data_IF_048228609638
#
_entry.id   IF_048228609638
#
_cell.length_a   1.000
_cell.length_b   1.000
_cell.length_c   1.000
_cell.angle_alpha   90.00
_cell.angle_beta   90.00
_cell.angle_gamma   90.00
#
_symmetry.space_group_name_H-M   'P 1'
#
loop_
_entity.id
_entity.type
_entity.pdbx_description
1 polymer ?
#
# COMPACT_ATOMS: atom_id res chain seq x y z
N UNK A 1 9.38 -15.11 -3.04
CA UNK A 1 8.94 -15.57 -4.23
C UNK A 1 9.81 -15.25 -5.36
N UNK A 2 10.21 -16.23 -5.84
CA UNK A 2 10.92 -15.39 -6.87
C UNK A 2 10.46 -16.25 -8.50
N UNK A 3 10.60 -15.38 -9.90
CA UNK A 3 9.96 -15.57 -10.93
C UNK A 3 10.88 -15.23 -11.96
N UNK A 4 10.26 -15.97 -13.34
CA UNK A 4 11.17 -16.42 -14.14
C UNK A 4 10.54 -16.53 -15.50
N UNK A 5 10.91 -15.80 -16.77
CA UNK A 5 10.46 -16.14 -17.98
C UNK A 5 11.63 -16.95 -18.60
N UNK A 6 11.27 -18.07 -19.29
CA UNK A 6 12.21 -18.67 -20.06
C UNK A 6 10.91 -19.59 -21.15
N UNK A 7 11.89 -19.07 -22.26
CA UNK A 7 10.95 -19.16 -23.77
C UNK A 7 9.78 -19.09 -23.80
N UNK A 8 9.95 -17.54 -23.40
CA UNK A 8 8.03 -17.09 -23.04
C UNK A 8 6.85 -18.37 -22.25
N UNK A 9 7.53 -18.53 -21.65
CA UNK A 9 6.48 -18.81 -20.72
C UNK A 9 6.94 -18.63 -19.14
N UNK A 10 6.58 -18.72 -18.03
CA UNK A 10 6.36 -17.85 -16.88
C UNK A 10 6.70 -19.38 -15.53
N UNK A 11 7.90 -18.89 -14.94
CA UNK A 11 7.71 -20.13 -14.05
C UNK A 11 7.73 -19.40 -12.80
N UNK A 12 7.40 -19.74 -11.57
CA UNK A 12 7.29 -19.22 -10.64
C UNK A 12 7.77 -20.73 -9.30
N UNK A 13 8.66 -19.66 -8.26
CA UNK A 13 9.17 -20.21 -7.33
C UNK A 13 8.48 -20.83 -6.06
N UNK A 14 7.84 -21.93 -5.88
CA UNK A 14 6.90 -22.28 -5.03
C UNK A 14 7.24 -23.64 -4.30
N UNK A 15 7.43 -23.90 -2.50
CA UNK A 15 8.14 -24.51 -2.37
C UNK A 15 9.20 -25.37 -2.71
N UNK A 16 9.99 -24.37 -2.60
CA UNK A 16 11.43 -25.12 -3.03
C UNK A 16 11.42 -25.81 -4.80
N UNK A 17 10.30 -25.68 -5.05
CA UNK A 17 10.17 -26.08 -6.65
C UNK A 17 9.68 -24.98 -7.95
N UNK A 18 10.45 -25.15 -8.84
CA UNK A 18 10.05 -24.44 -9.76
C UNK A 18 8.62 -24.85 -10.46
N UNK A 19 7.72 -24.08 -10.77
CA UNK A 19 6.20 -24.13 -11.13
C UNK A 19 5.61 -23.34 -12.43
N UNK A 20 5.73 -24.05 -13.63
CA UNK A 20 4.65 -23.29 -14.64
C UNK A 20 3.82 -22.35 -14.48
N UNK A 21 3.52 -21.22 -14.75
CA UNK A 21 2.43 -20.48 -14.57
C UNK A 21 1.89 -20.70 -16.10
N UNK A 22 0.35 -21.49 -15.82
CA UNK A 22 -0.57 -22.15 -17.03
C UNK A 22 -1.35 -20.53 -17.76
N UNK A 23 -1.50 -20.75 -19.18
CA UNK A 23 -1.71 -19.54 -19.91
C UNK A 23 -3.09 -19.44 -19.53
N UNK A 24 -3.97 -20.44 -19.14
CA UNK A 24 -5.35 -20.15 -18.65
C UNK A 24 -5.48 -19.14 -17.38
N UNK A 25 -4.45 -19.28 -16.36
CA UNK A 25 -4.05 -18.58 -15.37
C UNK A 25 -3.96 -17.35 -15.28
N UNK A 26 -2.81 -16.89 -16.29
CA UNK A 26 -2.54 -15.83 -16.99
C UNK A 26 -3.48 -14.92 -17.50
N UNK A 27 -4.06 -15.42 -18.32
CA UNK A 27 -4.99 -14.92 -19.21
C UNK A 27 -6.45 -14.38 -18.16
N UNK A 28 -6.63 -15.36 -17.22
CA UNK A 28 -7.46 -14.95 -16.19
C UNK A 28 -7.30 -13.61 -15.02
N UNK A 29 -6.02 -13.47 -15.19
CA UNK A 29 -5.11 -12.27 -14.18
C UNK A 29 -5.06 -11.03 -15.20
N UNK A 30 -5.00 -11.23 -16.29
CA UNK A 30 -4.93 -10.25 -17.19
C UNK A 30 -6.27 -9.91 -17.25
N UNK A 31 -7.34 -10.53 -17.79
CA UNK A 31 -8.91 -10.23 -18.00
C UNK A 31 -9.20 -9.40 -16.66
N UNK A 32 -8.81 -10.08 -15.36
CA UNK A 32 -9.88 -9.33 -14.21
C UNK A 32 -8.91 -7.96 -13.95
N UNK A 33 -7.41 -7.70 -14.36
CA UNK A 33 -6.96 -6.27 -14.14
C UNK A 33 -7.19 -5.54 -15.57
N UNK A 34 -7.71 -5.88 -16.58
CA UNK A 34 -8.37 -4.99 -17.64
C UNK A 34 -9.51 -4.81 -17.16
N UNK A 35 -10.39 -5.43 -16.62
CA UNK A 35 -12.27 -5.48 -16.21
C UNK A 35 -12.40 -4.54 -15.36
N UNK A 36 -11.52 -4.26 -14.19
CA UNK A 36 -11.38 -3.71 -12.82
C UNK A 36 -10.07 -2.27 -13.10
N UNK A 37 -11.20 -1.00 -12.78
CA UNK A 37 -10.77 0.10 -13.40
C UNK A 37 -9.50 0.17 -12.27
N UNK A 38 -8.76 -0.41 -11.84
CA UNK A 38 -7.94 0.02 -10.83
C UNK A 38 -7.06 1.20 -10.48
N UNK A 39 -6.61 1.94 -11.54
CA UNK A 39 -5.43 2.90 -11.53
C UNK A 39 -6.32 4.36 -11.27
N UNK A 40 -5.67 4.51 -10.09
CA UNK A 40 -5.58 6.01 -9.18
C UNK A 40 -4.39 6.99 -9.60
N UNK A 41 -5.06 8.12 -9.56
CA UNK A 41 -4.20 9.17 -10.07
C UNK A 41 -4.82 10.52 -8.72
N UNK A 42 -4.72 10.11 -7.48
CA UNK A 42 -5.00 11.21 -6.65
C UNK A 42 -3.85 12.35 -6.64
N UNK A 43 -4.26 13.36 -7.10
CA UNK A 43 -3.62 14.65 -6.76
C UNK A 43 -2.73 15.06 -5.40
N UNK A 44 -2.83 14.45 -3.90
CA UNK A 44 -2.18 14.46 -2.90
C UNK A 44 -1.40 13.77 -2.78
N UNK A 45 -1.25 12.68 -4.05
CA UNK A 45 0.55 12.11 -4.31
C UNK A 45 1.22 12.70 -5.08
N UNK A 46 2.57 13.11 -4.46
CA UNK A 46 3.14 13.89 -5.75
C UNK A 46 4.19 13.16 -6.89
N UNK A 47 4.75 13.29 -7.75
CA UNK A 47 5.55 12.61 -8.64
C UNK A 47 6.81 13.41 -8.55
N UNK A 48 8.05 13.16 -8.69
CA UNK A 48 9.30 14.07 -9.01
C UNK A 48 10.00 13.88 -7.57
N UNK A 49 9.64 13.42 -6.21
CA UNK A 49 10.46 13.59 -4.69
C UNK A 49 11.57 12.60 -5.59
N UNK A 50 12.72 13.06 -5.12
CA UNK A 50 13.75 12.19 -4.69
C UNK A 50 14.08 11.65 -3.51
N UNK A 51 13.65 10.59 -3.58
CA UNK A 51 13.99 9.48 -2.15
C UNK A 51 15.32 9.15 -1.68
N UNK A 52 16.05 9.92 -2.21
CA UNK A 52 17.35 9.72 -1.46
C UNK A 52 18.18 10.63 0.25
N UNK A 53 18.63 9.47 0.83
CA UNK A 53 18.87 9.78 2.11
C UNK A 53 19.81 9.64 2.64
N UNK A 54 20.44 10.70 2.27
CA UNK A 54 21.64 11.06 2.37
C UNK A 54 23.25 10.55 3.92
N UNK A 55 22.09 10.37 4.77
CA UNK A 55 22.47 9.64 5.74
C UNK A 55 23.35 8.27 5.73
N UNK A 56 21.93 7.56 5.00
CA UNK A 56 22.31 6.22 5.04
C UNK A 56 22.65 5.78 3.42
N UNK A 57 23.10 6.36 2.95
CA UNK A 57 23.43 6.49 1.64
C UNK A 57 22.10 5.39 0.73
N UNK A 58 21.26 5.62 0.58
CA UNK A 58 20.06 4.34 0.53
C UNK A 58 18.89 5.67 -0.63
N UNK A 59 17.93 5.12 -0.76
CA UNK A 59 16.65 5.52 -1.61
C UNK A 59 15.33 4.80 -0.92
N UNK A 60 14.65 5.74 -0.17
CA UNK A 60 13.87 5.04 1.26
C UNK A 60 12.51 5.70 1.11
N UNK A 61 11.71 4.69 1.09
CA UNK A 61 10.02 5.08 0.76
C UNK A 61 9.55 6.01 2.22
N UNK A 62 10.45 5.96 3.03
CA UNK A 62 10.10 7.51 4.52
C UNK A 62 10.10 8.97 3.49
N UNK A 63 10.97 8.82 2.89
CA UNK A 63 11.33 10.59 2.54
C UNK A 63 9.85 10.75 1.36
N UNK A 64 9.81 9.81 0.42
CA UNK A 64 8.37 10.10 -0.25
C UNK A 64 7.27 10.20 0.76
N UNK A 65 6.79 9.26 1.64
CA UNK A 65 5.74 9.20 2.60
C UNK A 65 5.83 10.68 3.71
N UNK A 66 6.97 11.79 3.89
CA UNK A 66 7.32 12.51 4.34
C UNK A 66 7.02 13.76 4.00
N UNK A 67 7.38 13.65 2.21
CA UNK A 67 7.50 15.19 1.53
C UNK A 67 5.80 15.02 1.02
N UNK A 68 4.99 14.32 0.92
CA UNK A 68 3.96 14.03 0.86
C UNK A 68 3.07 14.47 1.91
N UNK A 69 3.21 13.93 2.63
CA UNK A 69 2.64 14.51 3.79
C UNK A 69 2.80 15.99 4.39
N UNK A 70 4.32 16.49 3.97
CA UNK A 70 3.94 17.99 4.20
C UNK A 70 3.71 18.81 3.06
N UNK A 71 3.69 18.29 2.09
CA UNK A 71 2.64 18.85 1.04
C UNK A 71 1.01 19.01 0.57
N UNK A 72 0.53 18.33 2.02
CA UNK A 72 -0.75 18.14 1.79
C UNK A 72 -1.47 18.11 3.18
N UNK A 73 -2.18 18.79 3.95
CA UNK A 73 -2.43 18.81 5.05
C UNK A 73 -3.68 17.82 5.36
N UNK A 74 -4.19 18.01 4.18
CA UNK A 74 -5.38 16.52 4.38
C UNK A 74 -4.75 14.90 4.72
N UNK A 75 -3.27 14.84 4.20
CA UNK A 75 -2.61 13.72 4.42
C UNK A 75 -1.91 13.37 5.67
N UNK A 76 -2.23 12.87 6.37
CA UNK A 76 -1.47 12.34 7.42
C UNK A 76 -0.17 11.27 7.85
N UNK A 77 0.66 11.16 7.77
CA UNK A 77 1.60 10.52 8.26
C UNK A 77 2.04 9.69 9.55
N UNK A 78 1.71 8.17 8.53
CA UNK A 78 1.51 6.89 10.09
C UNK A 78 2.68 5.82 9.77
N UNK A 79 3.76 6.07 8.84
CA UNK A 79 5.02 5.23 7.97
C UNK A 79 6.28 4.69 9.38
N UNK A 80 5.82 5.15 10.84
CA UNK A 80 6.42 5.06 12.17
C UNK A 80 5.45 4.19 13.62
N UNK A 81 4.39 4.39 12.77
CA UNK A 81 3.28 3.50 13.68
C UNK A 81 3.81 1.84 13.89
N UNK A 82 5.00 1.82 14.48
CA UNK A 82 5.17 0.06 14.99
C UNK A 82 4.26 -0.03 16.49
N UNK A 83 2.98 -0.18 16.17
CA UNK A 83 1.99 -0.43 17.26
C UNK A 83 2.05 -1.70 17.97
N UNK A 84 2.85 -1.47 19.30
CA UNK A 84 2.82 -2.57 20.07
C UNK A 84 1.62 -3.22 21.07
N UNK A 85 0.71 -4.21 20.23
CA UNK A 85 -0.15 -4.73 21.36
C UNK A 85 -0.11 -5.93 21.81
N UNK A 86 0.04 -5.41 23.63
CA UNK A 86 0.31 -7.03 24.54
C UNK A 86 1.32 -7.53 23.97
N UNK A 87 2.52 -6.63 23.94
CA UNK A 87 3.81 -7.66 23.79
C UNK A 87 4.45 -8.22 22.41
N UNK A 88 3.13 -8.31 21.85
CA UNK A 88 3.41 -9.94 20.20
C UNK A 88 3.07 -9.43 19.37
N UNK A 89 2.37 -8.30 18.46
CA UNK A 89 2.00 -7.68 17.47
C UNK A 89 2.17 -6.24 17.37
N UNK A 90 2.86 -6.25 16.47
CA UNK A 90 3.51 -5.03 15.26
C UNK A 90 2.45 -4.74 14.37
N UNK A 91 1.54 -3.72 14.67
CA UNK A 91 0.71 -3.28 13.65
C UNK A 91 1.64 -1.84 12.46
N UNK A 92 1.60 -2.20 11.40
CA UNK A 92 1.80 -0.85 10.64
C UNK A 92 0.61 -1.12 9.73
N UNK A 93 -0.73 0.14 9.75
CA UNK A 93 -1.60 0.07 9.77
C UNK A 93 -1.58 0.64 8.16
N UNK A 94 -0.99 1.58 8.14
CA UNK A 94 -0.97 1.97 6.06
C UNK A 94 0.55 3.44 7.06
N UNK A 95 0.75 3.61 5.58
CA UNK A 95 1.95 4.92 5.32
C UNK A 95 1.53 6.14 5.67
N UNK A 96 0.62 6.41 5.44
CA UNK A 96 0.14 7.75 4.89
C UNK A 96 -1.98 7.44 5.04
N UNK A 97 -2.69 8.50 5.76
CA UNK A 97 -4.33 8.37 6.19
C UNK A 97 -4.65 9.49 5.16
N UNK A 98 -5.05 9.45 4.55
CA UNK A 98 -6.12 10.84 3.88
C UNK A 98 -7.26 11.44 4.68
N UNK A 99 -7.59 12.45 4.66
CA UNK A 99 -8.64 12.54 5.38
C UNK A 99 -10.57 12.47 4.32
N UNK A 100 -10.54 11.84 3.36
CA UNK A 100 -10.95 11.12 2.30
C UNK A 100 -11.12 9.65 2.81
N UNK A 101 -10.79 9.57 3.74
CA UNK A 101 -10.62 7.76 4.13
C UNK A 101 -9.51 7.11 3.16
N UNK A 102 -8.71 7.39 2.70
CA UNK A 102 -7.82 6.66 1.51
C UNK A 102 -7.11 6.20 2.63
N UNK A 103 -7.06 4.36 3.24
CA UNK A 103 -5.46 3.84 3.54
C UNK A 103 -4.36 3.68 2.45
N UNK A 104 -3.36 4.45 2.52
CA UNK A 104 -2.36 4.30 1.56
C UNK A 104 -1.19 3.13 2.25
N UNK A 105 -0.77 2.60 1.43
CA UNK A 105 0.60 1.37 1.58
C UNK A 105 1.41 2.07 0.34
N UNK A 106 2.60 2.42 0.44
CA UNK A 106 3.46 2.90 0.06
C UNK A 106 5.21 2.41 -0.09
N UNK A 107 5.41 1.57 -1.50
CA UNK A 107 6.48 0.63 -2.11
C UNK A 107 7.44 1.26 -3.22
N UNK A 108 8.37 1.25 -2.50
CA UNK A 108 9.23 1.30 -4.18
C UNK A 108 9.25 0.06 -4.65
N UNK A 109 9.09 0.15 -5.89
CA UNK A 109 9.63 -0.85 -7.02
C UNK A 109 10.92 -1.35 -6.89
N UNK A 110 11.73 -2.19 -6.44
CA UNK A 110 12.95 -2.56 -6.80
C UNK A 110 13.10 -3.81 -7.73
N UNK A 111 14.14 -4.29 -8.19
CA UNK A 111 14.26 -5.24 -9.54
C UNK A 111 13.63 -6.35 -8.24
N UNK A 112 12.79 -6.68 -8.46
CA UNK A 112 12.05 -8.26 -7.82
C UNK A 112 10.43 -7.93 -7.92
N UNK A 113 9.40 -9.36 -7.36
CA UNK A 113 8.27 -8.97 -7.92
C UNK A 113 8.28 -9.47 -6.21
N UNK A 114 8.59 -9.74 -5.16
CA UNK A 114 8.54 -10.14 -3.79
C UNK A 114 7.74 -8.71 -2.98
N UNK A 115 8.86 -7.75 -3.22
CA UNK A 115 8.34 -6.04 -2.49
C UNK A 115 7.26 -5.98 -3.17
N UNK A 116 6.66 -6.23 -3.99
CA UNK A 116 5.28 -5.50 -4.73
C UNK A 116 4.29 -6.60 -4.09
N UNK A 117 4.38 -7.31 -4.58
CA UNK A 117 3.60 -8.68 -4.18
C UNK A 117 3.22 -8.66 -2.67
N UNK A 118 4.72 -8.36 -1.59
CA UNK A 118 3.90 -8.16 -0.14
C UNK A 118 3.58 -6.73 0.33
N UNK A 119 3.72 -5.75 -0.22
CA UNK A 119 2.35 -4.57 -0.85
C UNK A 119 1.51 -4.86 -0.16
N UNK A 120 0.83 -5.45 -1.50
CA UNK A 120 -0.95 -5.92 -1.84
C UNK A 120 -1.25 -7.15 -0.32
N UNK A 121 -0.06 -7.83 -0.34
CA UNK A 121 -0.56 -8.86 0.86
C UNK A 121 -0.43 -8.19 2.31
N UNK A 122 -0.15 -7.31 2.56
CA UNK A 122 0.04 -6.41 3.81
C UNK A 122 -0.81 -5.44 3.41
N UNK A 123 -1.37 -4.56 2.29
CA UNK A 123 -2.26 -3.83 2.74
C UNK A 123 -3.69 -4.59 2.73
N UNK A 124 -3.87 -5.70 2.61
CA UNK A 124 -4.92 -6.57 2.46
C UNK A 124 -5.25 -6.55 3.81
N UNK A 125 -4.14 -7.68 4.42
CA UNK A 125 -4.12 -7.91 5.67
C UNK A 125 -4.64 -6.56 6.63
N UNK A 126 -3.90 -5.38 6.36
CA UNK A 126 -4.03 -4.10 7.44
C UNK A 126 -5.22 -3.89 7.33
N UNK A 127 -5.74 -3.71 6.32
CA UNK A 127 -7.25 -2.70 6.00
C UNK A 127 -8.35 -3.94 6.37
N UNK A 128 -8.12 -5.24 6.30
CA UNK A 128 -9.29 -6.65 6.80
C UNK A 128 -9.14 -6.41 8.82
N UNK A 129 -7.65 -6.08 9.00
CA UNK A 129 -7.83 -5.75 10.41
C UNK A 129 -8.13 -4.52 10.63
N UNK A 130 -7.94 -3.14 10.53
CA UNK A 130 -9.04 -2.10 10.79
C UNK A 130 -10.35 -2.33 10.68
N UNK A 131 -10.84 -3.17 9.63
CA UNK A 131 -12.38 -3.66 9.64
C UNK A 131 -12.86 -4.21 11.02
N UNK A 132 -12.21 -5.37 11.05
CA UNK A 132 -12.17 -6.32 12.12
C UNK A 132 -11.86 -6.31 13.38
N UNK A 133 -10.50 -5.69 13.65
CA UNK A 133 -10.08 -5.49 15.13
C UNK A 133 -10.08 -4.42 15.34
N UNK A 134 -11.02 -4.59 16.66
CA UNK A 134 -11.16 -3.43 17.47
C UNK A 134 -9.45 -2.51 18.02
N UNK A 135 -8.47 -4.06 18.61
CA UNK A 135 -7.24 -3.67 19.03
C UNK A 135 -6.72 -2.83 17.77
N UNK A 136 -6.55 -3.33 16.84
CA UNK A 136 -5.87 -2.80 15.48
C UNK A 136 -6.07 -0.97 15.23
N UNK A 137 -7.48 -0.93 15.56
CA UNK A 137 -8.07 0.55 15.49
C UNK A 137 -7.90 1.36 16.95
N UNK A 138 -7.95 0.77 17.75
CA UNK A 138 -7.30 1.91 19.48
C UNK A 138 -5.87 1.74 19.05
N UNK A 139 -4.93 0.85 18.71
CA UNK A 139 -3.49 1.15 18.44
C UNK A 139 -3.21 2.62 17.65
N UNK A 140 -3.91 2.70 16.50
CA UNK A 140 -3.91 3.56 15.47
C UNK A 140 -4.15 4.75 16.12
N UNK A 141 -5.57 4.93 16.75
CA UNK A 141 -5.94 5.64 17.36
C UNK A 141 -4.92 6.43 18.74
N UNK A 142 -4.50 5.45 19.54
CA UNK A 142 -3.60 6.06 20.80
C UNK A 142 -2.31 6.77 19.43
N UNK A 143 -1.72 6.13 18.69
CA UNK A 143 -0.50 6.64 18.24
C UNK A 143 -0.72 8.17 17.23
N UNK A 144 -1.94 8.23 16.95
CA UNK A 144 -2.62 9.53 16.35
C UNK A 144 -2.19 10.27 17.55
N UNK A 145 -2.73 10.01 19.06
CA UNK A 145 -3.07 10.82 19.93
C UNK A 145 -1.75 10.91 20.39
N UNK A 146 -0.94 10.12 20.69
CA UNK A 146 0.57 10.51 20.99
C UNK A 146 1.52 11.02 20.05
N UNK A 147 0.91 11.16 18.81
CA UNK A 147 1.80 11.59 17.64
C UNK A 147 2.36 12.86 18.14
N UNK A 148 3.84 13.67 17.81
CA UNK A 148 4.40 15.26 17.83
C UNK A 148 5.64 15.40 16.71
N UNK A 149 5.37 14.12 15.95
CA UNK A 149 6.09 14.35 14.29
C UNK A 149 5.74 15.30 13.85
N UNK A 150 6.99 17.12 13.64
CA UNK A 150 6.41 17.61 13.32
C UNK A 150 5.64 18.20 11.88
N UNK A 151 5.77 16.68 10.63
CA UNK A 151 4.86 16.93 10.03
C UNK A 151 3.80 17.05 10.11
N UNK A 152 2.97 16.21 11.28
CA UNK A 152 1.49 15.88 11.68
C UNK A 152 0.90 17.22 12.68
N UNK A 153 2.25 18.18 13.11
CA UNK A 153 1.78 19.12 14.40
C UNK A 153 0.68 19.98 13.75
N UNK A 154 0.86 20.36 12.58
CA UNK A 154 -0.26 21.56 11.97
C UNK A 154 -1.62 20.71 11.58
N UNK A 155 -1.69 20.00 11.36
CA UNK A 155 -2.79 18.79 10.63
C UNK A 155 -4.11 18.60 11.29
N UNK A 156 -4.99 18.53 11.17
CA UNK A 156 -6.10 18.76 11.87
C UNK A 156 -6.72 16.87 12.59
N UNK A 157 -5.55 16.66 13.66
CA UNK A 157 -5.26 15.38 14.73
C UNK A 157 -6.87 15.16 14.61
N UNK A 158 -8.12 16.13 15.67
CA UNK A 158 -8.84 15.69 15.86
C UNK A 158 -9.80 15.23 14.63
N UNK A 159 -9.68 15.80 13.63
CA UNK A 159 -10.23 15.06 11.99
C UNK A 159 -9.94 13.50 11.59
N UNK A 160 -8.52 13.63 11.66
CA UNK A 160 -8.14 11.81 11.78
C UNK A 160 -8.37 11.50 12.52
N UNK A 161 -8.89 11.42 13.81
CA UNK A 161 -8.95 10.47 14.96
C UNK A 161 -10.63 10.19 14.62
N UNK A 162 -11.72 11.44 13.99
CA UNK A 162 -12.48 10.82 13.73
C UNK A 162 -12.64 10.12 12.27
N UNK A 163 -11.86 9.72 11.44
CA UNK A 163 -11.54 8.84 10.63
C UNK A 163 -11.37 7.45 11.08
N UNK A 164 -11.17 6.89 12.40
CA UNK A 164 -10.98 5.53 13.04
C UNK A 164 -12.33 5.58 14.35
N UNK A 165 -13.42 4.39 13.42
CA UNK A 165 -14.38 4.32 14.59
C UNK A 165 -14.17 3.53 15.68
N UNK A 166 -14.49 3.74 16.87
CA UNK A 166 -14.14 3.38 17.47
C UNK A 166 -14.96 1.75 18.21
N UNK A 167 -16.46 1.54 17.45
CA UNK A 167 -16.69 0.63 17.82
C UNK A 167 -17.35 -0.21 15.94
N UNK A 168 -17.14 -1.03 15.76
CA UNK A 168 -17.60 -1.97 14.53
C UNK A 168 -18.40 -1.54 13.98
N UNK A 169 -19.36 -1.11 14.92
CA UNK A 169 -21.27 -1.28 14.17
C UNK A 169 -20.82 0.51 13.53
N UNK A 170 -19.91 1.55 13.72
CA UNK A 170 -19.92 2.69 13.41
C UNK A 170 -18.42 2.75 12.25
N UNK A 171 -18.77 1.47 11.74
CA UNK A 171 -17.13 0.91 10.41
C UNK A 171 -18.22 0.72 9.41
N UNK A 172 -18.06 1.61 8.33
CA UNK A 172 -18.96 1.13 6.77
C UNK A 172 -17.69 0.82 6.09
N UNK A 173 -17.07 -0.12 5.48
CA UNK A 173 -15.78 -0.30 4.85
C UNK A 173 -16.28 0.31 3.22
N UNK A 174 -17.04 0.55 2.93
CA UNK A 174 -17.50 1.25 1.86
C UNK A 174 -16.85 2.83 1.62
N UNK A 175 -17.07 3.03 2.73
CA UNK A 175 -16.60 4.48 2.91
C UNK A 175 -15.00 4.71 2.61
N UNK A 176 -14.21 3.76 2.70
CA UNK A 176 -13.01 3.51 2.83
C UNK A 176 -12.30 3.20 1.57
N UNK A 177 -11.10 3.71 1.20
CA UNK A 177 -10.62 2.84 -0.06
C UNK A 177 -9.31 3.16 0.32
N UNK A 178 -8.44 1.56 0.06
CA UNK A 178 -7.01 1.07 -0.14
C UNK A 178 -6.46 1.20 -1.02
N UNK A 179 -5.18 2.26 -0.71
CA UNK A 179 -4.74 2.72 -2.08
C UNK A 179 -3.26 1.86 -1.77
N UNK A 180 -2.92 1.23 -3.12
CA UNK A 180 -1.56 0.76 -3.07
C UNK A 180 -0.59 1.80 -4.20
N UNK A 181 0.22 2.54 -3.24
CA UNK A 181 1.33 3.46 -4.22
C UNK A 181 2.44 2.99 -4.38
N UNK A 182 2.76 2.64 -5.78
CA UNK A 182 3.95 1.66 -5.89
C UNK A 182 4.77 3.00 -6.66
N UNK A 183 5.98 3.82 -6.16
CA UNK A 183 6.61 4.34 -6.32
C UNK A 183 7.88 3.58 -7.36
N UNK A 184 8.06 4.84 -8.79
CA UNK A 184 9.22 3.96 -9.83
C UNK A 184 10.30 5.00 -10.21
N UNK A 185 11.00 4.57 -11.34
CA UNK A 185 11.69 5.60 -11.63
C UNK A 185 12.15 5.49 -13.24
N UNK A 186 11.05 4.72 -13.84
CA UNK A 186 10.53 4.45 -15.03
C UNK A 186 9.80 5.72 -15.71
N UNK A 187 10.24 6.02 -17.07
CA UNK A 187 9.30 6.86 -17.80
C UNK A 187 7.93 6.89 -18.27
N UNK A 188 8.02 5.16 -18.71
CA UNK A 188 6.76 4.65 -19.25
C UNK A 188 6.07 3.54 -18.51
N UNK A 189 6.25 3.65 -16.67
CA UNK A 189 6.09 2.43 -16.23
C UNK A 189 4.12 2.13 -16.09
N UNK A 190 3.89 0.97 -15.75
CA UNK A 190 2.77 0.53 -16.20
C UNK A 190 2.07 -0.82 -15.21
N UNK A 191 1.19 -1.03 -15.06
CA UNK A 191 0.90 -2.14 -14.52
C UNK A 191 0.85 -3.67 -15.05
N UNK A 192 1.31 -3.68 -16.10
CA UNK A 192 1.64 -4.69 -16.92
C UNK A 192 2.90 -5.37 -16.87
N UNK A 193 4.01 -3.96 -16.91
CA UNK A 193 5.34 -4.02 -16.59
C UNK A 193 5.15 -4.76 -15.16
N UNK A 194 4.65 -4.93 -14.04
CA UNK A 194 4.79 -5.69 -12.68
C UNK A 194 4.86 -6.94 -13.25
N UNK A 195 5.89 -7.84 -12.38
CA UNK A 195 5.57 -9.28 -12.01
C UNK A 195 4.34 -10.26 -12.47
N UNK A 196 4.50 -10.95 -12.70
CA UNK A 196 3.13 -12.32 -13.11
C UNK A 196 2.52 -12.46 -11.40
N UNK A 197 3.68 -12.50 -10.67
CA UNK A 197 3.01 -13.28 -9.05
C UNK A 197 2.82 -11.53 -8.46
N UNK A 198 3.21 -10.38 -8.96
CA UNK A 198 2.55 -9.36 -8.69
C UNK A 198 1.43 -9.12 -8.85
N UNK A 199 0.95 -9.29 -9.89
CA UNK A 199 -0.48 -8.86 -10.95
C UNK A 199 -1.30 -9.84 -9.96
N UNK A 200 -0.92 -11.35 -9.82
CA UNK A 200 -1.94 -11.92 -9.40
C UNK A 200 -1.75 -11.61 -7.91
N UNK A 201 -1.65 -11.40 -7.10
CA UNK A 201 -1.43 -11.01 -5.58
C UNK A 201 -2.39 -9.76 -5.44
N UNK A 202 -2.42 -8.72 -6.47
CA UNK A 202 -2.78 -7.39 -6.83
C UNK A 202 -4.42 -7.91 -7.35
N UNK A 203 -4.39 -8.86 -8.02
CA UNK A 203 -5.73 -9.36 -8.22
C UNK A 203 -6.70 -9.57 -6.98
N UNK A 204 -5.78 -10.58 -5.96
CA UNK A 204 -6.54 -11.77 -5.22
C UNK A 204 -6.39 -10.31 -3.76
N UNK A 205 -6.16 -9.76 -3.72
CA UNK A 205 -5.68 -8.64 -2.73
C UNK A 205 -7.13 -7.51 -2.93
N UNK A 206 -7.49 -6.87 -4.22
CA UNK A 206 -8.55 -6.41 -4.69
C UNK A 206 -9.78 -7.06 -4.66
N UNK A 207 -9.77 -8.50 -5.22
CA UNK A 207 -11.19 -9.41 -5.10
C UNK A 207 -11.73 -9.12 -3.49
N UNK A 208 -10.46 -9.73 -2.81
CA UNK A 208 -11.25 -10.08 -1.32
C UNK A 208 -11.19 -8.79 -0.47
N UNK A 209 -10.61 -7.69 -0.67
CA UNK A 209 -11.11 -6.23 -0.51
C UNK A 209 -12.58 -5.65 -1.00
N UNK A 210 -12.75 -5.74 -2.39
CA UNK A 210 -14.01 -5.70 -2.55
C UNK A 210 -15.32 -6.39 -2.66
N UNK A 211 -15.20 -7.78 -2.60
CA UNK A 211 -15.92 -8.57 -3.30
C UNK A 211 -16.35 -8.98 -1.20
N UNK A 212 -15.33 -9.90 -0.61
CA UNK A 212 -15.35 -9.71 1.30
C UNK A 212 -15.81 -8.81 2.04
N UNK A 213 -14.85 -7.78 1.72
CA UNK A 213 -14.92 -6.29 2.42
C UNK A 213 -15.88 -5.58 1.82
N UNK A 214 -16.23 -5.20 0.48
CA UNK A 214 -16.82 -3.60 0.29
C UNK A 214 -15.72 -2.71 0.11
N UNK A 215 -14.37 -2.60 0.49
CA UNK A 215 -13.90 -1.32 0.14
C UNK A 215 -13.76 -0.84 -1.19
N UNK A 216 -12.68 -0.05 -1.14
CA UNK A 216 -13.04 1.36 -2.50
C UNK A 216 -11.08 0.52 -2.48
N UNK A 217 -10.60 0.21 -3.88
CA UNK A 217 -8.98 -0.60 -3.92
C UNK A 217 -8.59 0.25 -5.19
N UNK A 218 -7.35 0.85 -5.25
CA UNK A 218 -6.99 1.17 -6.26
C UNK A 218 -5.56 0.86 -6.18
N UNK A 219 -4.74 1.02 -7.47
CA UNK A 219 -3.27 1.21 -7.31
C UNK A 219 -3.09 2.15 -8.20
N UNK A 220 -1.84 3.14 -7.53
CA UNK A 220 -1.12 4.88 -8.10
C UNK A 220 0.25 4.68 -8.51
N UNK A 221 0.71 4.45 -9.56
CA UNK A 221 2.13 4.61 -9.83
C UNK A 221 2.54 6.38 -9.64
N UNK A 222 3.69 6.76 -8.85
CA UNK A 222 3.58 7.88 -8.65
C UNK A 222 6.20 7.69 -9.05
N UNK A 223 6.20 8.43 -10.30
CA UNK A 223 7.10 8.62 -10.64
C UNK A 223 8.07 9.32 -9.42
N UNK A 224 9.16 8.60 -9.23
CA UNK A 224 10.36 9.18 -8.22
C UNK A 224 11.44 9.44 -9.01
N UNK A 225 12.34 10.21 -8.29
CA UNK A 225 13.84 10.40 -8.51
C UNK A 225 14.83 9.53 -7.52
N UNK A 226 15.59 9.34 -8.06
CA UNK A 226 17.03 8.15 -7.08
C UNK A 226 17.67 9.50 -6.70
N UNK A 227 18.67 8.86 -5.85
CA UNK A 227 19.37 9.55 -5.54
C UNK A 227 20.64 10.63 -6.23
N UNK A 228 21.24 11.47 -6.00
CA UNK A 228 22.29 11.89 -7.06
C UNK A 228 23.85 10.82 -7.53
#
# INVERSE_FOLDING_TARGET
MAEVEWNGRTFVLSSGQWREVSEELKASVEQYLHDHDLLLDPAYLPHGINIYKADRKENREEVFNRRAAEGCADLYLLDKAKLEIAGQRRYEVCDLLHADRSIIHVKRYSSGAASISHLFTQGRFYAHAFSTDTACRNGMTAWIDADDDPVNVAKDKPGFLALIPKKKADLNEKDYSVVFCVLHDEDDFSLEKLPFMSRYELMQSHRFLTEDRSFRVGIVFRKVTLGP
#
